data_IF_987520576741
#
_entry.id   IF_987520576741
#
_cell.length_a   1.000
_cell.length_b   1.000
_cell.length_c   1.000
_cell.angle_alpha   90.00
_cell.angle_beta   90.00
_cell.angle_gamma   90.00
#
_symmetry.space_group_name_H-M   'P 1'
#
loop_
_entity.id
_entity.type
_entity.pdbx_description
1 polymer ?
#
# COMPACT_ATOMS: atom_id res chain seq x y z
N UNK A 1 38.11 36.91 46.38
CA UNK A 1 36.16 36.73 46.18
C UNK A 1 36.00 35.69 45.12
N UNK A 2 34.86 34.96 45.43
CA UNK A 2 34.50 33.93 44.57
C UNK A 2 33.90 34.67 43.45
N UNK A 3 33.96 34.05 42.13
CA UNK A 3 33.41 33.76 41.14
C UNK A 3 33.38 32.40 40.30
N UNK A 4 32.73 31.79 40.85
CA UNK A 4 31.55 31.48 40.82
C UNK A 4 30.49 31.35 39.08
N UNK A 5 30.61 30.69 38.41
CA UNK A 5 29.63 29.94 37.57
C UNK A 5 29.34 31.65 36.49
N UNK A 6 29.29 30.90 35.26
CA UNK A 6 28.18 29.37 34.68
C UNK A 6 28.53 28.88 33.15
N UNK A 7 29.49 27.43 33.66
CA UNK A 7 28.99 27.08 31.86
C UNK A 7 27.20 27.07 31.30
N UNK A 8 27.50 27.62 30.34
CA UNK A 8 26.42 27.81 29.50
C UNK A 8 26.41 26.59 28.67
N UNK A 9 26.89 24.76 28.54
CA UNK A 9 26.22 24.17 27.63
C UNK A 9 25.26 24.13 27.05
N UNK A 10 25.12 24.34 26.33
CA UNK A 10 24.23 24.47 24.80
C UNK A 10 24.19 23.07 24.79
N UNK A 11 23.58 22.40 25.55
CA UNK A 11 22.74 21.25 24.72
C UNK A 11 21.67 20.85 24.07
N UNK A 12 22.05 21.03 22.65
CA UNK A 12 21.32 20.75 21.29
C UNK A 12 20.60 19.58 21.56
N UNK A 13 19.64 19.07 21.82
CA UNK A 13 18.87 18.29 21.93
C UNK A 13 18.43 17.87 20.68
N UNK A 14 19.23 17.12 19.76
CA UNK A 14 18.56 17.02 18.38
C UNK A 14 17.56 15.61 18.64
N UNK A 15 16.23 16.05 19.20
CA UNK A 15 14.76 15.34 19.05
C UNK A 15 15.24 14.65 17.57
N UNK A 16 15.83 13.91 16.86
CA UNK A 16 15.38 13.06 15.23
C UNK A 16 14.26 12.18 15.58
N UNK A 17 13.18 12.75 15.85
CA UNK A 17 11.80 12.01 15.76
C UNK A 17 11.90 11.48 14.61
N UNK A 18 12.22 10.13 14.70
CA UNK A 18 11.83 8.98 13.55
C UNK A 18 10.80 9.24 12.60
N UNK A 19 9.99 10.48 12.05
CA UNK A 19 8.61 9.97 11.44
C UNK A 19 9.01 8.74 10.78
N UNK A 20 8.38 8.11 10.74
CA UNK A 20 7.95 6.94 10.05
C UNK A 20 6.94 7.75 8.73
N UNK A 21 7.68 7.95 8.53
CA UNK A 21 6.98 8.54 6.58
C UNK A 21 6.31 7.59 6.54
N UNK A 22 4.92 7.43 6.69
CA UNK A 22 3.97 6.86 5.88
C UNK A 22 4.33 6.72 4.54
N UNK A 23 4.79 5.37 4.11
CA UNK A 23 5.25 5.13 2.58
C UNK A 23 3.86 5.88 2.00
N UNK A 24 3.54 6.70 0.98
CA UNK A 24 2.47 7.08 0.08
C UNK A 24 1.50 6.32 -0.62
N UNK A 25 2.52 5.25 -1.19
CA UNK A 25 2.00 4.02 -1.65
C UNK A 25 2.61 2.75 -1.13
N UNK A 26 1.34 1.68 -1.43
CA UNK A 26 1.50 0.19 -1.00
C UNK A 26 2.77 -0.44 -1.46
N UNK A 27 3.62 -1.42 -0.82
CA UNK A 27 4.35 -1.90 -1.81
C UNK A 27 4.29 -3.56 -1.01
N UNK A 28 4.83 -4.34 -2.42
CA UNK A 28 5.32 -5.97 -1.85
C UNK A 28 4.17 -7.03 -1.83
N UNK A 29 3.78 -7.31 -1.09
CA UNK A 29 2.76 -8.56 -1.35
C UNK A 29 1.09 -8.72 -0.32
N UNK A 30 0.09 -8.33 -0.39
CA UNK A 30 -1.17 -8.39 -0.13
C UNK A 30 -1.50 -9.16 -0.36
N UNK A 31 -2.65 -9.71 0.63
CA UNK A 31 -3.67 -10.98 0.54
C UNK A 31 -4.81 -10.50 1.16
N UNK A 32 -6.00 -11.20 0.37
CA UNK A 32 -7.45 -11.05 0.95
C UNK A 32 -7.55 -11.45 1.85
N UNK A 33 -8.22 -10.40 2.70
CA UNK A 33 -8.79 -11.07 4.54
C UNK A 33 -9.79 -10.97 4.48
N UNK A 34 -10.91 -10.16 3.80
CA UNK A 34 -12.31 -9.91 4.08
C UNK A 34 -13.01 -9.81 2.62
N UNK A 35 -13.95 -9.80 1.95
CA UNK A 35 -15.01 -10.59 2.95
C UNK A 35 -14.64 -12.35 2.96
N UNK A 36 -13.85 -12.78 1.74
CA UNK A 36 -13.11 -14.11 1.62
C UNK A 36 -11.86 -14.48 1.89
N UNK A 37 -10.85 -14.74 2.79
CA UNK A 37 -9.62 -15.02 2.59
C UNK A 37 -8.66 -15.32 1.67
N UNK A 38 -7.51 -15.41 1.13
CA UNK A 38 -6.94 -15.87 0.25
C UNK A 38 -7.63 -15.98 -1.21
N UNK A 39 -8.39 -15.55 -1.94
CA UNK A 39 -8.94 -15.36 -3.28
C UNK A 39 -8.50 -14.71 -3.94
N UNK A 40 -7.65 -13.21 -3.52
CA UNK A 40 -6.93 -12.56 -4.46
C UNK A 40 -5.53 -12.09 -3.65
N UNK A 41 -4.52 -12.41 -4.71
CA UNK A 41 -2.90 -11.96 -3.82
C UNK A 41 -2.59 -10.44 -4.81
N UNK A 42 -2.33 -9.30 -4.59
CA UNK A 42 -1.93 -8.44 -5.23
C UNK A 42 -0.68 -8.34 -4.82
N UNK A 43 0.17 -7.97 -5.32
CA UNK A 43 2.15 -8.26 -5.67
C UNK A 43 2.27 -6.91 -6.22
N UNK A 44 2.67 -5.53 -5.30
CA UNK A 44 3.60 -4.34 -6.08
C UNK A 44 4.31 -4.52 -6.12
N UNK A 45 4.92 -4.35 -7.62
CA UNK A 45 6.59 -4.98 -7.80
C UNK A 45 7.25 -3.44 -7.80
N UNK A 46 7.11 -2.61 -8.16
CA UNK A 46 7.30 -1.18 -8.46
C UNK A 46 6.64 0.15 -7.93
N UNK A 47 7.14 0.96 -7.80
CA UNK A 47 6.17 2.59 -7.42
C UNK A 47 4.93 2.27 -8.39
N UNK A 48 4.43 1.41 -9.80
CA UNK A 48 4.25 1.96 -11.14
C UNK A 48 3.31 0.68 -11.54
N UNK A 49 3.84 -0.86 -10.71
CA UNK A 49 3.08 -1.68 -11.22
C UNK A 49 3.13 -2.47 -10.40
N UNK A 50 1.98 -3.06 -10.67
CA UNK A 50 1.78 -4.79 -10.05
C UNK A 50 0.65 -5.97 -10.22
N UNK A 51 0.93 -6.93 -9.82
CA UNK A 51 0.07 -8.29 -10.84
C UNK A 51 -0.78 -8.60 -9.50
N UNK A 52 -1.83 -9.15 -9.95
CA UNK A 52 -2.81 -9.41 -9.31
C UNK A 52 -3.10 -11.19 -9.65
N UNK A 53 -3.00 -11.62 -8.85
CA UNK A 53 -3.52 -13.13 -8.77
C UNK A 53 -4.25 -13.44 -8.32
N UNK A 54 -5.30 -14.55 -8.72
CA UNK A 54 -7.14 -15.16 -8.01
C UNK A 54 -6.27 -16.63 -7.72
N UNK A 55 -7.39 -17.26 -7.31
CA UNK A 55 -7.17 -18.23 -6.29
C UNK A 55 -7.26 -19.28 -7.51
N UNK A 56 -7.36 -19.46 -8.54
CA UNK A 56 -6.91 -20.48 -9.66
C UNK A 56 -5.85 -20.07 -10.62
N UNK A 57 -4.67 -19.28 -9.83
CA UNK A 57 -3.55 -18.88 -10.23
C UNK A 57 -3.78 -18.04 -11.45
N UNK A 58 -4.48 -17.74 -12.23
CA UNK A 58 -4.56 -16.89 -12.87
C UNK A 58 -4.11 -15.36 -12.55
N UNK A 59 -3.13 -14.92 -13.40
CA UNK A 59 -2.47 -13.67 -13.09
C UNK A 59 -2.48 -12.67 -14.16
N UNK A 60 -2.61 -11.48 -13.60
CA UNK A 60 -2.38 -10.26 -14.51
C UNK A 60 -1.81 -9.09 -14.10
N UNK A 61 -1.12 -8.54 -14.91
CA UNK A 61 0.16 -7.34 -14.71
C UNK A 61 -0.34 -6.24 -15.37
N UNK A 62 -0.42 -5.34 -13.96
CA UNK A 62 -0.72 -3.80 -14.49
C UNK A 62 0.30 -2.53 -13.92
N UNK A 63 0.10 -1.85 -15.07
CA UNK A 63 0.44 -0.56 -14.59
C UNK A 63 -0.80 0.40 -13.99
N UNK A 64 -0.05 0.47 -12.53
CA UNK A 64 -1.32 1.38 -11.70
C UNK A 64 -1.30 3.02 -11.10
N UNK A 65 -2.18 3.60 -11.38
CA UNK A 65 -2.05 5.14 -10.62
C UNK A 65 -2.89 4.96 -9.29
N UNK A 66 -2.64 6.23 -8.23
CA UNK A 66 -3.18 6.24 -7.85
C UNK A 66 -3.58 7.92 -7.37
N UNK A 67 -5.24 8.30 -7.50
CA UNK A 67 -5.49 9.17 -6.93
C UNK A 67 -6.25 9.33 -5.87
N UNK A 68 -7.14 10.21 -5.08
CA UNK A 68 -7.44 10.46 -3.95
C UNK A 68 -7.92 9.40 -3.24
N UNK A 69 -9.24 8.84 -3.96
CA UNK A 69 -9.96 7.46 -3.78
C UNK A 69 -10.11 6.16 -4.86
N UNK A 70 -9.31 6.64 -6.27
CA UNK A 70 -9.41 5.57 -7.08
C UNK A 70 -7.78 5.26 -7.98
N UNK A 71 -7.78 4.06 -7.58
CA UNK A 71 -6.74 3.35 -8.32
C UNK A 71 -6.99 2.68 -9.29
N UNK A 72 -6.41 3.27 -10.77
CA UNK A 72 -6.65 3.33 -11.87
C UNK A 72 -5.91 1.99 -12.86
N UNK A 73 -5.93 0.82 -12.97
CA UNK A 73 -4.99 -0.34 -13.35
C UNK A 73 -5.37 -0.48 -14.81
N UNK A 74 -4.48 0.00 -15.51
CA UNK A 74 -3.75 -0.37 -17.56
C UNK A 74 -3.33 -1.28 -17.27
N UNK A 75 -3.56 -2.80 -17.98
CA UNK A 75 -3.34 -3.65 -18.88
C UNK A 75 -1.69 -3.30 -19.19
N UNK A 76 -0.76 -4.32 -18.67
CA UNK A 76 0.75 -3.87 -19.65
C UNK A 76 0.29 -4.53 -20.63
N UNK A 77 -0.20 -5.34 -21.18
CA UNK A 77 -1.03 -5.95 -22.62
C UNK A 77 -2.47 -5.67 -22.80
N UNK A 78 -2.54 -4.52 -23.61
CA UNK A 78 -4.21 -4.08 -24.02
C UNK A 78 -4.79 -5.20 -24.87
N UNK A 79 -4.39 -6.00 -24.99
CA UNK A 79 -5.01 -7.13 -25.92
C UNK A 79 -5.44 -8.04 -25.01
N UNK A 80 -5.14 -8.30 -24.24
CA UNK A 80 -5.79 -9.01 -23.18
C UNK A 80 -6.94 -9.11 -22.31
N UNK A 81 -7.46 -7.57 -21.48
CA UNK A 81 -8.04 -7.32 -21.04
C UNK A 81 -8.72 -5.75 -20.36
N UNK A 82 -9.72 -5.08 -20.25
CA UNK A 82 -9.51 -3.50 -19.97
C UNK A 82 -9.04 -3.20 -18.89
N UNK A 83 -8.40 -2.09 -19.10
CA UNK A 83 -8.88 -1.00 -17.71
C UNK A 83 -9.50 -0.51 -16.87
N UNK A 84 -9.03 -0.93 -15.76
CA UNK A 84 -10.08 -0.94 -14.18
C UNK A 84 -9.99 0.30 -13.29
N UNK A 85 -11.14 0.85 -12.70
CA UNK A 85 -10.78 2.00 -11.75
C UNK A 85 -11.19 1.02 -10.44
N UNK A 86 -11.00 0.83 -9.41
CA UNK A 86 -10.99 0.10 -8.57
C UNK A 86 -11.02 1.46 -7.44
N UNK A 87 -12.32 1.38 -6.53
CA UNK A 87 -12.37 2.38 -4.86
C UNK A 87 -10.92 1.55 -4.30
N UNK A 88 -10.21 3.13 -3.99
CA UNK A 88 -9.28 2.65 -2.87
C UNK A 88 -9.04 3.40 -2.03
N UNK A 89 -8.60 2.77 -0.65
CA UNK A 89 -8.51 3.69 0.41
C UNK A 89 -7.16 2.91 1.68
N UNK A 90 -6.21 3.48 1.40
CA UNK A 90 -4.81 3.17 1.94
C UNK A 90 -4.69 4.09 3.65
N UNK A 91 -4.59 3.51 4.37
CA UNK A 91 -4.00 4.32 5.62
C UNK A 91 -3.40 3.71 6.62
N UNK A 92 -2.43 2.09 6.38
CA UNK A 92 -1.96 1.45 7.11
C UNK A 92 -0.76 0.96 5.70
N UNK A 93 0.26 0.90 5.92
CA UNK A 93 1.38 0.38 5.59
C UNK A 93 1.07 -1.53 5.06
N UNK A 94 0.59 -1.66 6.46
CA UNK A 94 0.17 -3.58 6.21
C UNK A 94 -0.99 -3.94 5.98
N UNK A 95 -2.12 -2.67 5.70
CA UNK A 95 -3.18 -2.80 5.21
C UNK A 95 -4.18 -2.07 4.52
N UNK A 96 -4.96 -2.07 3.08
CA UNK A 96 -5.69 -1.10 2.26
C UNK A 96 -6.86 -2.04 1.79
N UNK A 97 -7.80 -0.99 1.53
CA UNK A 97 -9.47 -1.50 1.00
C UNK A 97 -8.99 -1.09 -0.52
N UNK A 98 -9.67 -1.72 -1.47
CA UNK A 98 -10.24 -2.38 -2.58
C UNK A 98 -11.90 -2.47 -3.04
N UNK A 99 -12.18 -1.63 -3.48
CA UNK A 99 -13.87 -2.29 -4.04
C UNK A 99 -13.93 -2.39 -5.87
N UNK A 100 -14.61 -2.62 -6.26
CA UNK A 100 -14.95 -3.12 -7.64
C UNK A 100 -13.57 -3.91 -8.01
N UNK A 101 -13.27 -4.93 -7.65
CA UNK A 101 -12.03 -5.56 -8.33
C UNK A 101 -12.66 -7.14 -8.96
N UNK A 102 -14.00 -7.35 -8.21
CA UNK A 102 -14.94 -8.71 -8.97
C UNK A 102 -15.77 -7.70 -9.89
N UNK A 103 -16.44 -8.35 -11.02
CA UNK A 103 -17.40 -7.87 -11.42
C UNK A 103 -19.11 -8.26 -11.14
N UNK A 104 -19.35 -7.00 -10.89
CA UNK A 104 -20.61 -7.05 -10.10
C UNK A 104 -21.20 -7.09 -8.97
N UNK A 105 -20.06 -7.01 -8.07
CA UNK A 105 -19.78 -6.59 -6.65
C UNK A 105 -19.51 -5.53 -6.24
N UNK A 106 -20.37 -4.73 -5.13
CA UNK A 106 -20.16 -3.46 -4.56
C UNK A 106 -19.36 -3.59 -3.27
N UNK A 107 -18.75 -4.66 -3.37
CA UNK A 107 -18.11 -5.28 -1.71
C UNK A 107 -16.59 -4.49 -1.73
N UNK A 108 -16.55 -4.49 -0.91
CA UNK A 108 -15.11 -3.84 0.16
C UNK A 108 -14.32 -4.92 0.18
N UNK A 109 -12.93 -5.02 -0.27
CA UNK A 109 -12.42 -6.08 0.69
C UNK A 109 -11.41 -5.74 0.90
N UNK A 110 -10.74 -6.08 1.93
CA UNK A 110 -9.71 -5.64 2.84
C UNK A 110 -8.13 -6.80 2.42
N UNK A 111 -7.39 -6.24 1.98
CA UNK A 111 -5.71 -6.55 2.03
C UNK A 111 -5.09 -6.50 2.87
N UNK A 112 -4.10 -7.20 3.50
CA UNK A 112 -2.93 -7.23 4.83
C UNK A 112 -2.05 -7.96 4.13
N UNK A 113 -0.83 -7.40 5.02
CA UNK A 113 0.66 -7.57 4.52
C UNK A 113 0.15 -9.42 5.09
N UNK A 114 1.26 -10.20 4.25
CA UNK A 114 1.54 -11.67 5.25
C UNK A 114 2.23 -11.47 6.18
N UNK A 115 2.56 -12.11 7.16
CA UNK A 115 3.69 -11.92 8.71
C UNK A 115 4.87 -12.58 8.25
N UNK A 116 5.97 -11.39 7.93
CA UNK A 116 6.95 -11.88 7.79
C UNK A 116 7.77 -12.86 8.28
N UNK A 117 7.93 -14.59 8.08
CA UNK A 117 8.75 -15.39 8.97
C UNK A 117 9.60 -14.99 9.62
#
# INVERSE_FOLDING_TARGET
MKKLLLLFSLILVFTTGCTTELSERPNGIYVEKSPTEFRTTINFTSDRELTITKIDGTSKDYSFSVGEMIMSLTPKNEATYPSINLFYHYTDPNQFEIGNIYTGDTDVMVFVRPPTK
#
